data_IF_421260952019
#
_entry.id   IF_421260952019
#
_cell.length_a   1.000
_cell.length_b   1.000
_cell.length_c   1.000
_cell.angle_alpha   90.00
_cell.angle_beta   90.00
_cell.angle_gamma   90.00
#
_symmetry.space_group_name_H-M   'P 1'
#
loop_
_entity.id
_entity.type
_entity.pdbx_description
1 polymer ?
#
# COMPACT_ATOMS: atom_id res chain seq x y z
N UNK A 1 -21.75 0.63 3.52
CA UNK A 1 -21.21 1.35 5.15
C UNK A 1 -20.94 -0.05 6.29
N UNK A 2 -21.15 -1.30 6.08
CA UNK A 2 -20.81 -2.70 7.31
C UNK A 2 -19.68 -2.90 6.97
N UNK A 3 -18.32 -2.82 6.22
CA UNK A 3 -16.97 -3.37 6.10
C UNK A 3 -16.07 -2.39 7.04
N UNK A 4 -16.40 -1.55 7.33
CA UNK A 4 -15.68 -0.43 8.11
C UNK A 4 -16.25 -1.18 9.67
N UNK A 5 -16.71 -1.59 9.96
CA UNK A 5 -17.57 -1.73 11.66
C UNK A 5 -17.00 -2.67 12.01
N UNK A 6 -16.21 -4.03 11.50
CA UNK A 6 -15.41 -4.97 12.46
C UNK A 6 -14.43 -4.58 12.29
N UNK A 7 -13.78 -3.83 11.72
CA UNK A 7 -12.42 -3.14 11.80
C UNK A 7 -12.38 -2.01 12.73
N UNK A 8 -13.42 -1.92 13.33
CA UNK A 8 -13.70 -0.88 14.56
C UNK A 8 -14.02 -1.56 16.42
N UNK A 9 -14.73 -2.79 15.67
CA UNK A 9 -15.35 -3.30 16.66
C UNK A 9 -14.28 -3.97 17.47
N UNK A 10 -13.40 -4.77 16.98
CA UNK A 10 -12.04 -5.80 17.46
C UNK A 10 -10.98 -4.50 17.78
N UNK A 11 -10.87 -3.15 17.36
CA UNK A 11 -10.18 -1.97 17.83
C UNK A 11 -10.12 -1.44 19.31
N UNK A 12 -11.37 -1.18 19.26
CA UNK A 12 -11.90 -0.70 20.69
C UNK A 12 -11.96 -1.41 21.47
N UNK A 13 -12.00 -2.79 21.43
CA UNK A 13 -12.13 -4.30 22.74
C UNK A 13 -10.52 -4.30 22.83
N UNK A 14 -9.59 -3.92 22.38
CA UNK A 14 -8.31 -4.33 22.46
C UNK A 14 -7.13 -3.02 23.13
N UNK A 15 -7.72 -1.83 23.09
CA UNK A 15 -7.30 -0.88 23.28
C UNK A 15 -6.80 -0.19 24.69
N UNK A 16 -7.25 -1.24 25.98
CA UNK A 16 -6.60 -1.27 27.49
C UNK A 16 -5.37 -2.14 27.68
N UNK A 17 -5.07 -2.69 26.72
CA UNK A 17 -3.69 -3.69 26.79
C UNK A 17 -2.64 -3.39 26.68
N UNK A 18 -2.70 -2.31 25.94
CA UNK A 18 -0.71 -1.67 25.13
C UNK A 18 -0.07 -1.19 25.83
N UNK A 19 0.68 -2.08 26.24
CA UNK A 19 2.44 -1.99 26.35
C UNK A 19 3.38 -2.60 25.64
N UNK A 20 2.66 -3.81 25.55
CA UNK A 20 3.54 -5.57 24.74
C UNK A 20 2.78 -5.12 23.38
N UNK A 21 1.89 -4.93 22.78
CA UNK A 21 1.21 -5.57 21.56
C UNK A 21 2.05 -4.37 20.53
N UNK A 22 3.88 -4.86 20.32
CA UNK A 22 4.29 -3.99 19.30
C UNK A 22 4.69 -5.46 17.80
N UNK A 23 3.89 -4.72 17.36
CA UNK A 23 4.11 -5.12 15.01
C UNK A 23 3.84 -6.78 15.55
N UNK A 24 2.30 -6.68 15.25
CA UNK A 24 2.31 -8.25 14.01
C UNK A 24 0.89 -7.87 13.57
N UNK A 25 1.18 -8.23 12.17
CA UNK A 25 -0.42 -8.59 10.98
C UNK A 25 0.04 -9.87 10.53
N UNK A 26 -0.85 -10.95 10.27
CA UNK A 26 -2.30 -11.35 10.65
C UNK A 26 -1.87 -12.75 11.74
N UNK A 27 -1.18 -12.56 12.79
CA UNK A 27 -0.56 -14.06 13.87
C UNK A 27 -1.11 -14.18 15.18
N UNK A 28 -1.50 -15.30 15.12
CA UNK A 28 -1.42 -16.33 16.29
C UNK A 28 -0.22 -16.50 16.36
N UNK A 29 0.42 -17.03 17.57
CA UNK A 29 1.75 -17.34 18.06
C UNK A 29 2.28 -17.86 17.04
N UNK A 30 2.10 -18.65 16.42
CA UNK A 30 2.45 -19.88 15.76
C UNK A 30 3.22 -19.37 14.39
N UNK A 31 3.13 -18.20 14.10
CA UNK A 31 3.41 -17.24 12.55
C UNK A 31 4.35 -16.95 12.70
N UNK A 32 5.65 -17.42 12.01
CA UNK A 32 6.88 -16.86 12.23
C UNK A 32 7.72 -15.98 11.52
N UNK A 33 6.65 -15.97 9.97
CA UNK A 33 6.70 -15.28 8.54
C UNK A 33 5.89 -14.17 8.30
N UNK A 34 5.65 -12.82 8.09
CA UNK A 34 4.30 -12.09 7.60
C UNK A 34 4.11 -12.25 6.30
N UNK A 35 5.16 -12.58 5.66
CA UNK A 35 5.06 -12.10 3.99
C UNK A 35 5.10 -14.14 3.09
N UNK A 36 4.85 -14.58 4.15
CA UNK A 36 4.34 -16.48 3.52
C UNK A 36 3.42 -16.54 2.11
N UNK A 37 3.82 -16.67 1.08
CA UNK A 37 3.03 -17.12 0.25
C UNK A 37 1.41 -17.68 0.57
N UNK A 38 2.25 -19.04 1.01
CA UNK A 38 1.30 -20.30 1.47
C UNK A 38 0.46 -19.59 2.53
N UNK A 39 0.68 -19.54 4.01
CA UNK A 39 -0.10 -18.60 4.85
C UNK A 39 -0.80 -17.25 4.53
N UNK A 40 -0.55 -16.52 3.19
CA UNK A 40 -1.50 -15.46 2.63
C UNK A 40 -2.26 -16.16 2.10
N UNK A 41 -2.09 -16.95 0.98
CA UNK A 41 -3.20 -17.69 0.55
C UNK A 41 -3.78 -18.54 0.86
N UNK A 42 -3.74 -18.83 1.99
CA UNK A 42 -4.62 -20.01 2.74
C UNK A 42 -5.55 -18.24 3.62
N UNK A 43 -4.83 -17.49 4.14
CA UNK A 43 -5.84 -16.46 4.38
C UNK A 43 -6.55 -15.72 3.53
N UNK A 44 -6.49 -15.44 2.10
CA UNK A 44 -7.06 -14.81 1.03
C UNK A 44 -7.96 -15.89 0.93
N UNK A 45 -7.92 -16.77 0.86
CA UNK A 45 -8.86 -17.90 0.58
C UNK A 45 -10.00 -17.86 1.71
N UNK A 46 -9.91 -18.25 2.68
CA UNK A 46 -10.75 -18.41 3.89
C UNK A 46 -11.39 -17.01 4.15
N UNK A 47 -10.59 -16.06 4.01
CA UNK A 47 -12.03 -14.90 3.29
C UNK A 47 -13.16 -14.64 2.71
N UNK A 48 -12.31 -14.94 1.38
CA UNK A 48 -13.05 -15.29 0.24
C UNK A 48 -13.99 -16.37 0.44
N UNK A 49 -14.08 -17.60 1.23
CA UNK A 49 -15.15 -18.49 1.62
C UNK A 49 -16.06 -18.06 2.68
N UNK A 50 -15.39 -16.97 3.69
CA UNK A 50 -16.48 -17.09 4.42
C UNK A 50 -17.25 -15.48 3.94
N UNK A 51 -17.23 -15.05 2.54
CA UNK A 51 -18.59 -14.25 1.88
C UNK A 51 -18.05 -12.78 1.97
N UNK A 52 -16.35 -12.45 2.21
CA UNK A 52 -15.47 -11.26 1.82
C UNK A 52 -16.14 -11.12 0.28
N UNK A 53 -16.66 -10.13 -0.21
CA UNK A 53 -16.36 -9.36 -1.15
C UNK A 53 -15.00 -8.49 -2.23
N UNK A 54 -14.25 -8.81 -0.87
CA UNK A 54 -12.99 -8.55 -1.36
C UNK A 54 -12.06 -8.59 -0.23
N UNK A 55 -10.46 -8.98 -0.37
CA UNK A 55 -9.36 -9.37 0.62
C UNK A 55 -8.65 -8.29 0.32
N UNK A 56 -8.09 -8.06 1.44
CA UNK A 56 -6.05 -7.26 1.23
C UNK A 56 -5.54 -7.99 2.49
N UNK A 57 -4.02 -8.34 1.71
CA UNK A 57 -3.33 -9.10 2.16
C UNK A 57 -1.49 -8.44 2.18
N UNK A 58 -1.02 -8.73 2.88
CA UNK A 58 0.27 -8.40 2.32
C UNK A 58 1.10 -8.72 0.85
N UNK A 59 1.88 -8.18 0.10
CA UNK A 59 2.42 -8.44 -1.27
C UNK A 59 3.88 -9.32 -0.28
N UNK A 60 4.04 -10.50 -1.29
CA UNK A 60 4.75 -11.60 -1.13
C UNK A 60 6.18 -11.26 -1.16
N UNK A 61 6.47 -10.14 -2.31
CA UNK A 61 8.22 -9.69 -2.35
C UNK A 61 7.84 -10.27 -3.69
N UNK A 62 7.80 -11.03 -4.66
CA UNK A 62 7.80 -10.83 -6.04
C UNK A 62 7.08 -11.49 -6.63
N UNK A 63 6.62 -11.62 -7.92
CA UNK A 63 5.47 -11.32 -9.14
C UNK A 63 4.73 -12.93 -8.80
N UNK A 64 5.79 -13.69 -9.07
CA UNK A 64 5.45 -15.25 -9.19
C UNK A 64 4.98 -15.59 -7.80
N UNK A 65 5.75 -15.34 -6.56
CA UNK A 65 4.83 -16.11 -5.07
C UNK A 65 3.73 -15.08 -5.08
N UNK A 66 3.49 -13.94 -5.31
CA UNK A 66 2.23 -13.20 -5.08
C UNK A 66 0.99 -13.82 -6.09
N UNK A 67 1.23 -14.30 -7.61
CA UNK A 67 0.21 -15.40 -8.72
C UNK A 67 -0.71 -16.05 -8.05
N UNK A 68 0.34 -17.45 -7.23
CA UNK A 68 -0.14 -18.33 -6.26
C UNK A 68 -1.14 -17.79 -5.50
N UNK A 69 -1.01 -16.68 -4.74
CA UNK A 69 -2.21 -15.60 -4.11
C UNK A 69 -3.00 -15.26 -4.64
N UNK A 70 -2.99 -14.78 -5.87
CA UNK A 70 -4.17 -14.35 -6.95
C UNK A 70 -5.00 -15.39 -7.85
N UNK A 71 -4.03 -15.91 -7.96
CA UNK A 71 -4.76 -16.82 -9.13
C UNK A 71 -5.93 -17.93 -8.23
N UNK A 72 -7.08 -18.16 -9.19
CA UNK A 72 -7.93 -19.35 -8.29
C UNK A 72 -9.02 -18.68 -7.49
N UNK A 73 -8.84 -17.29 -6.90
CA UNK A 73 -9.49 -16.60 -6.36
C UNK A 73 -11.15 -15.86 -6.73
N UNK A 74 -12.13 -16.05 -5.91
CA UNK A 74 -13.25 -16.10 -6.63
C UNK A 74 -13.49 -14.31 -6.26
N UNK A 75 -12.91 -14.04 -5.34
CA UNK A 75 -12.94 -12.30 -5.38
C UNK A 75 -11.73 -11.60 -5.06
N UNK A 76 -12.11 -10.51 -5.62
CA UNK A 76 -10.59 -9.54 -5.67
C UNK A 76 -9.85 -9.52 -4.75
N UNK A 77 -8.85 -9.89 -5.05
CA UNK A 77 -7.72 -9.57 -3.99
C UNK A 77 -6.69 -7.93 -4.13
N UNK A 78 -6.43 -7.67 -3.27
CA UNK A 78 -5.82 -5.48 -3.05
C UNK A 78 -5.02 -6.26 -2.23
N UNK A 79 -3.30 -5.43 -2.36
CA UNK A 79 -2.68 -5.41 -1.45
C UNK A 79 -2.58 -4.62 -0.25
N UNK A 80 -2.14 -4.30 0.96
CA UNK A 80 -1.78 -3.58 1.88
C UNK A 80 0.00 -2.79 1.62
N UNK A 81 0.26 -1.72 2.24
CA UNK A 81 1.25 -1.11 1.42
C UNK A 81 2.26 -1.39 2.87
N UNK A 82 1.84 -1.80 3.75
CA UNK A 82 3.22 -2.75 4.68
C UNK A 82 3.27 -1.10 5.65
N UNK A 83 4.28 -1.38 6.20
CA UNK A 83 5.27 -0.21 7.00
C UNK A 83 5.67 0.79 6.27
N UNK A 84 6.10 2.14 6.57
CA UNK A 84 7.14 3.10 5.97
C UNK A 84 8.28 2.59 5.11
N UNK A 85 8.16 2.37 4.11
CA UNK A 85 9.02 2.10 3.27
C UNK A 85 10.39 3.11 2.73
N UNK A 86 11.34 2.23 2.58
CA UNK A 86 12.79 3.00 2.62
C UNK A 86 12.66 4.34 1.34
N UNK A 87 11.88 4.09 0.35
CA UNK A 87 11.96 4.90 -1.05
C UNK A 87 10.45 4.95 -1.53
N UNK A 88 10.06 5.81 -2.56
CA UNK A 88 9.08 5.83 -2.82
C UNK A 88 8.96 4.80 -4.28
N UNK A 89 10.77 4.61 -4.79
CA UNK A 89 10.35 3.34 -5.60
C UNK A 89 10.28 2.41 -4.99
N UNK A 90 10.29 2.11 -4.24
CA UNK A 90 10.16 0.51 -3.42
C UNK A 90 8.65 0.83 -3.37
N UNK A 91 7.90 1.45 -2.76
CA UNK A 91 6.44 1.44 -2.49
C UNK A 91 5.72 0.98 -4.14
N UNK A 92 6.13 1.67 -5.11
CA UNK A 92 5.90 1.94 -6.92
C UNK A 92 5.82 0.69 -7.00
N UNK A 93 7.14 0.21 -7.22
CA UNK A 93 7.55 -1.11 -7.38
C UNK A 93 6.94 -2.31 -6.66
N UNK A 94 6.74 -2.20 -5.37
CA UNK A 94 5.85 -3.50 -5.02
C UNK A 94 4.35 -3.07 -5.39
N UNK A 95 3.75 -1.97 -5.47
CA UNK A 95 2.17 -1.73 -6.39
C UNK A 95 2.41 -2.55 -7.45
N UNK A 96 3.41 -2.02 -8.63
CA UNK A 96 3.56 -2.46 -9.93
C UNK A 96 3.78 -4.20 -9.90
N UNK A 97 4.48 -4.88 -9.47
CA UNK A 97 4.19 -6.19 -8.94
C UNK A 97 3.23 -6.92 -8.37
N UNK A 98 2.89 -6.19 -7.88
CA UNK A 98 1.24 -6.60 -7.41
C UNK A 98 0.30 -6.84 -8.35
N UNK A 99 0.72 -5.62 -9.29
CA UNK A 99 -0.67 -5.76 -9.96
C UNK A 99 -0.01 -6.79 -11.20
N UNK A 100 0.77 -6.81 -11.91
CA UNK A 100 1.59 -7.85 -12.64
C UNK A 100 1.05 -9.00 -12.25
N UNK A 101 1.07 -9.22 -10.48
CA UNK A 101 0.46 -10.76 -10.24
C UNK A 101 -0.75 -10.67 -10.49
N UNK A 102 -1.86 -9.66 -11.02
CA UNK A 102 -3.32 -10.25 -10.89
C UNK A 102 -3.88 -9.38 -9.98
N UNK A 103 -3.10 -8.56 -9.08
CA UNK A 103 -3.53 -7.82 -7.65
C UNK A 103 -5.08 -6.84 -8.66
N UNK A 104 -6.01 -6.86 -7.80
CA UNK A 104 -7.46 -5.78 -8.41
C UNK A 104 -7.00 -4.51 -7.70
N UNK A 105 -5.68 -4.23 -7.09
CA UNK A 105 -5.35 -2.83 -6.52
C UNK A 105 -4.72 -2.40 -5.44
N UNK A 106 -4.73 -1.68 -4.47
CA UNK A 106 -4.07 -1.05 -3.08
C UNK A 106 -4.58 -1.07 -2.30
N UNK A 107 -4.41 -0.61 -1.06
CA UNK A 107 -4.94 -0.02 -0.31
C UNK A 107 -3.96 0.70 0.87
N UNK A 108 -3.17 1.93 0.33
CA UNK A 108 -1.80 2.07 0.73
C UNK A 108 -2.29 2.90 1.71
N UNK A 109 -1.86 2.76 3.55
CA UNK A 109 -1.79 4.17 4.28
C UNK A 109 -0.96 4.93 4.37
N UNK A 110 -0.21 4.67 5.63
CA UNK A 110 1.26 5.21 6.20
C UNK A 110 2.01 5.30 5.31
N UNK A 111 3.05 5.03 4.04
CA UNK A 111 3.29 5.49 2.58
C UNK A 111 2.34 6.67 2.36
N UNK A 112 1.31 6.56 2.05
CA UNK A 112 0.80 8.32 1.45
C UNK A 112 0.58 9.20 2.22
N UNK A 113 0.23 9.36 3.84
CA UNK A 113 -0.84 10.06 4.40
C UNK A 113 0.79 11.09 5.35
N UNK A 114 1.70 9.68 5.37
CA UNK A 114 3.41 10.12 6.45
C UNK A 114 4.05 11.02 4.86
N UNK A 115 3.81 10.94 3.93
CA UNK A 115 5.12 11.58 2.78
C UNK A 115 4.71 12.69 2.80
N UNK A 116 5.94 13.65 2.43
CA UNK A 116 5.82 15.15 2.64
C UNK A 116 4.99 15.64 1.52
N UNK A 117 4.10 14.61 -0.29
CA UNK A 117 3.12 15.45 -0.84
C UNK A 117 2.86 14.13 -1.49
N UNK A 118 1.59 14.12 -0.34
CA UNK A 118 0.61 12.86 -0.28
C UNK A 118 -0.27 12.84 -1.29
N UNK A 119 -0.46 13.87 -2.12
CA UNK A 119 -1.43 13.91 -3.63
C UNK A 119 -0.36 14.00 -4.43
N UNK A 120 0.96 13.98 -4.83
CA UNK A 120 2.11 12.96 -5.61
C UNK A 120 2.14 11.67 -5.63
N UNK A 121 1.99 10.91 -4.57
CA UNK A 121 2.28 9.94 -4.24
C UNK A 121 0.82 8.88 -4.58
N UNK A 122 -0.33 9.89 -4.13
CA UNK A 122 -1.63 9.18 -4.59
C UNK A 122 -1.91 9.28 -6.60
N UNK A 123 -1.62 9.88 -6.91
CA UNK A 123 -1.46 10.25 -8.45
C UNK A 123 -0.23 8.93 -9.05
N UNK A 124 0.74 8.81 -8.50
CA UNK A 124 1.56 7.54 -8.96
C UNK A 124 1.10 6.58 -8.97
N UNK A 125 0.46 6.16 -7.74
CA UNK A 125 -0.42 5.06 -7.80
C UNK A 125 -1.32 5.40 -8.45
N UNK A 126 -1.80 5.83 -8.46
CA UNK A 126 -3.07 5.83 -9.56
C UNK A 126 -2.54 5.66 -10.78
N UNK A 127 -1.70 6.25 -11.38
CA UNK A 127 -0.99 5.92 -12.70
C UNK A 127 -0.25 4.04 -13.02
N UNK A 128 -0.18 3.32 -12.14
CA UNK A 128 0.27 2.22 -11.81
C UNK A 128 -1.29 1.45 -11.74
N UNK A 129 -1.92 1.39 -11.08
CA UNK A 129 -3.21 0.77 -10.68
C UNK A 129 -4.41 1.20 -12.04
N UNK A 130 -4.59 2.03 -12.53
CA UNK A 130 -5.62 2.27 -13.32
C UNK A 130 -5.03 2.77 -14.94
N UNK A 131 -3.80 2.78 -15.19
CA UNK A 131 -3.74 3.21 -16.53
C UNK A 131 -2.12 2.50 -16.83
N UNK A 132 -2.15 1.01 -16.07
CA UNK A 132 -0.86 0.30 -16.10
C UNK A 132 0.86 0.67 -16.74
N UNK A 133 0.77 2.27 -15.83
CA UNK A 133 2.41 3.06 -15.78
C UNK A 133 2.95 2.15 -15.53
N UNK A 134 4.81 2.34 -16.20
CA UNK A 134 5.67 1.58 -15.56
C UNK A 134 6.19 2.70 -14.44
N UNK A 135 6.84 2.05 -13.28
CA UNK A 135 7.23 2.27 -12.29
C UNK A 135 8.36 3.87 -12.44
N UNK A 136 8.95 4.02 -13.99
CA UNK A 136 9.70 4.87 -14.13
C UNK A 136 8.60 6.14 -14.44
N UNK A 137 7.70 5.78 -14.63
CA UNK A 137 6.71 7.31 -15.25
C UNK A 137 6.31 7.43 -13.72
N UNK A 138 5.65 6.95 -13.27
CA UNK A 138 5.22 7.12 -11.65
C UNK A 138 6.51 7.48 -10.97
N UNK A 139 7.45 7.57 -10.98
CA UNK A 139 8.44 8.07 -10.68
C UNK A 139 9.01 9.27 -11.23
N UNK A 140 8.30 9.75 -12.34
CA UNK A 140 8.47 11.13 -13.08
C UNK A 140 7.41 11.88 -12.17
N UNK A 141 6.04 11.77 -12.16
CA UNK A 141 4.96 12.16 -11.51
C UNK A 141 5.38 12.96 -10.20
N UNK A 142 5.97 12.18 -9.24
CA UNK A 142 7.06 12.24 -7.68
C UNK A 142 8.07 13.77 -8.14
N UNK A 143 8.27 13.71 -9.63
CA UNK A 143 9.79 14.71 -9.68
C UNK A 143 9.00 16.25 -10.12
N UNK A 144 8.33 15.78 -10.94
CA UNK A 144 7.63 17.09 -12.08
C UNK A 144 7.27 18.51 -11.09
N UNK A 145 7.52 18.51 -9.99
CA UNK A 145 7.71 20.05 -9.42
C UNK A 145 8.61 20.38 -8.44
N UNK A 146 10.04 20.13 -8.42
CA UNK A 146 11.20 20.10 -8.19
C UNK A 146 11.56 21.67 -9.02
N UNK A 147 11.25 21.40 -10.12
CA UNK A 147 11.49 22.68 -10.64
C UNK A 147 10.47 24.12 -10.89
N UNK A 148 9.18 23.71 -10.23
CA UNK A 148 8.29 25.07 -10.65
C UNK A 148 8.59 25.55 -9.12
N UNK A 149 9.06 25.12 -8.09
CA UNK A 149 9.77 25.85 -6.69
C UNK A 149 10.76 26.35 -6.78
N UNK A 150 11.73 25.89 -7.44
CA UNK A 150 13.23 26.54 -8.07
C UNK A 150 12.64 27.64 -8.88
N UNK A 151 12.02 27.81 -9.88
CA UNK A 151 11.86 29.05 -10.88
C UNK A 151 10.95 29.94 -10.04
N UNK A 152 9.90 29.49 -9.12
CA UNK A 152 9.17 30.58 -8.38
C UNK A 152 9.67 31.09 -7.28
N UNK A 153 11.17 30.45 -6.97
CA UNK A 153 12.05 31.01 -5.71
C UNK A 153 13.25 32.15 -6.10
N UNK A 154 13.69 32.01 -7.48
CA UNK A 154 14.74 32.59 -8.26
C UNK A 154 13.88 33.69 -9.03
N UNK A 155 12.35 33.92 -8.97
CA UNK A 155 11.75 35.29 -9.24
C UNK A 155 10.86 36.00 -7.80
N UNK A 156 11.63 34.98 -7.01
CA UNK A 156 11.49 36.02 -5.71
C UNK A 156 12.26 36.78 -5.14
N UNK A 157 13.23 37.14 -5.59
CA UNK A 157 14.86 37.94 -5.35
C UNK A 157 14.38 38.91 -4.47
N UNK A 158 15.27 39.80 -3.87
CA UNK A 158 14.50 40.28 -3.13
C UNK A 158 14.02 41.42 -3.28
N UNK A 159 13.08 41.81 -2.52
CA UNK A 159 12.79 43.27 -2.89
C UNK A 159 13.18 44.43 -2.26
N UNK A 160 14.47 44.51 -3.00
CA UNK A 160 14.85 45.88 -2.21
C UNK A 160 14.00 47.18 -1.61
N UNK A 161 14.28 46.98 0.18
CA UNK A 161 14.24 47.96 0.77
C UNK A 161 14.67 49.29 0.41
N UNK A 162 13.59 50.29 -0.30
CA UNK A 162 13.66 51.32 -0.60
C UNK A 162 13.35 52.29 1.00
#
# INVERSE_FOLDING_TARGET
>A
MLALFLSLLLWHRSAHELNNFKKRQPWGERITNEYDPTAIGHAARLGAELGADLVKVSYTGDVDSFRGVVEGRHVPVIIAGGPRMDSDRALLEMVRGAMDAGAAGTSIGRNVFQHERPDKVVAALGMIVHQNATVDEAMEMLRENSTEKEEMSLERGPKLAA
#
